data_IF_087526946162
#
_entry.id   IF_087526946162
#
_cell.length_a   1.000
_cell.length_b   1.000
_cell.length_c   1.000
_cell.angle_alpha   90.00
_cell.angle_beta   90.00
_cell.angle_gamma   90.00
#
_symmetry.space_group_name_H-M   'P 1'
#
loop_
_entity.id
_entity.type
_entity.pdbx_description
1 polymer ?
#
# COMPACT_ATOMS: atom_id res chain seq x y z
N UNK A 1 15.73 -1.17 6.58
CA UNK A 1 15.15 -1.08 5.35
C UNK A 1 14.09 -0.41 6.14
N UNK A 2 14.14 0.77 5.05
CA UNK A 2 12.51 1.43 5.31
C UNK A 2 11.47 1.09 5.08
N UNK A 3 9.98 1.56 5.82
CA UNK A 3 8.73 0.14 5.54
C UNK A 3 7.81 1.39 4.69
N UNK A 4 7.11 0.84 4.27
CA UNK A 4 6.04 1.46 2.73
C UNK A 4 5.21 1.30 2.81
N UNK A 5 4.22 1.66 3.72
CA UNK A 5 2.82 1.67 3.69
C UNK A 5 1.80 2.07 2.89
N UNK A 6 1.40 1.68 1.80
CA UNK A 6 0.14 2.39 0.64
C UNK A 6 -1.01 2.16 0.99
N UNK A 7 -1.76 2.90 1.24
CA UNK A 7 -3.37 2.69 2.03
C UNK A 7 -4.17 3.02 0.77
N UNK A 8 -4.88 2.16 0.22
CA UNK A 8 -5.87 2.26 -0.95
C UNK A 8 -4.56 2.29 -1.98
N UNK A 9 -5.01 1.05 -2.72
CA UNK A 9 -4.52 0.63 -4.18
C UNK A 9 -4.74 0.62 -5.80
N UNK A 10 -6.38 1.56 -5.40
CA UNK A 10 -6.38 2.06 -6.39
C UNK A 10 -5.68 3.02 -7.41
N UNK A 11 -5.67 3.12 -8.95
CA UNK A 11 -5.29 4.40 -9.46
C UNK A 11 -3.42 4.34 -8.85
N UNK A 12 -3.49 5.82 -8.70
CA UNK A 12 -2.19 6.54 -7.93
C UNK A 12 -1.86 5.50 -6.62
N UNK A 13 -2.37 4.65 -6.20
CA UNK A 13 -1.65 4.32 -4.88
C UNK A 13 -1.03 2.89 -5.36
N UNK A 14 -2.10 2.18 -6.14
CA UNK A 14 -1.27 1.30 -7.20
C UNK A 14 0.43 1.53 -7.55
N UNK A 15 0.01 2.59 -8.32
CA UNK A 15 1.22 3.08 -8.96
C UNK A 15 2.55 3.43 -8.65
N UNK A 16 2.15 3.96 -7.06
CA UNK A 16 3.15 4.01 -6.20
C UNK A 16 3.92 3.15 -5.84
N UNK A 17 2.87 2.12 -5.16
CA UNK A 17 3.15 0.39 -4.48
C UNK A 17 3.97 0.22 -5.76
N UNK A 18 4.10 -0.08 -7.29
CA UNK A 18 4.20 -0.62 -8.32
C UNK A 18 5.69 -0.22 -8.08
N UNK A 19 6.03 1.04 -8.18
CA UNK A 19 7.28 2.14 -8.58
C UNK A 19 7.97 1.55 -7.55
N UNK A 20 7.74 1.44 -6.44
CA UNK A 20 8.62 0.92 -5.06
C UNK A 20 9.00 -0.10 -5.15
N UNK A 21 8.03 -1.49 -5.30
CA UNK A 21 8.39 -2.41 -5.99
C UNK A 21 9.35 -2.56 -6.57
N UNK A 22 9.39 -2.22 -7.74
CA UNK A 22 10.06 -1.98 -8.56
C UNK A 22 11.66 -1.84 -8.62
N UNK A 23 11.35 -0.96 -7.12
CA UNK A 23 12.84 0.03 -6.79
C UNK A 23 13.60 -0.86 -5.61
N UNK A 24 12.78 -2.19 -5.19
CA UNK A 24 13.44 -3.04 -4.43
C UNK A 24 13.01 -2.81 -2.64
N UNK A 25 11.94 -1.68 -2.81
CA UNK A 25 11.35 -0.77 -1.80
C UNK A 25 10.37 -2.67 -0.72
N UNK A 26 10.26 -1.89 0.90
CA UNK A 26 9.73 -2.80 1.54
C UNK A 26 8.45 -2.38 1.44
N UNK A 27 7.45 -2.67 0.70
CA UNK A 27 6.39 -1.97 0.19
C UNK A 27 5.10 -3.08 0.98
N UNK A 28 4.32 -2.66 1.16
CA UNK A 28 2.68 -3.50 2.00
C UNK A 28 1.91 -2.74 1.67
N UNK A 29 0.80 -3.35 0.88
CA UNK A 29 -0.61 -2.48 0.38
C UNK A 29 -1.66 -2.81 1.07
N UNK A 30 -2.58 -1.59 1.58
CA UNK A 30 -3.68 -2.09 2.22
C UNK A 30 -5.07 -2.03 1.43
N UNK A 31 -5.72 -2.97 1.14
CA UNK A 31 -6.50 -3.67 0.42
C UNK A 31 -7.87 -4.42 1.37
N UNK A 32 -9.19 -4.63 -0.02
CA UNK A 32 -9.60 -5.15 0.75
C UNK A 32 -10.74 -6.27 -0.36
N UNK A 33 -11.13 -6.85 -0.44
CA UNK A 33 -12.41 -7.81 -1.34
C UNK A 33 -11.25 -8.49 -2.13
N UNK A 34 -12.22 -8.51 -3.54
CA UNK A 34 -11.73 -8.69 -4.40
C UNK A 34 -10.07 -8.05 -4.88
N UNK A 35 -9.82 -6.88 -4.62
CA UNK A 35 -8.65 -6.40 -4.99
C UNK A 35 -7.24 -6.98 -4.41
N UNK A 36 -7.88 -6.81 -2.92
CA UNK A 36 -7.22 -7.99 -1.83
C UNK A 36 -6.23 -8.95 -2.46
N UNK A 37 -7.77 -10.07 -2.83
CA UNK A 37 -7.44 -11.50 -2.93
C UNK A 37 -6.20 -11.32 -4.64
N UNK A 38 -6.53 -10.59 -5.61
CA UNK A 38 -6.49 -10.35 -6.94
C UNK A 38 -4.84 -10.61 -6.54
N UNK A 39 -4.20 -9.32 -5.36
CA UNK A 39 -2.87 -8.72 -5.37
C UNK A 39 -2.15 -9.97 -5.08
N UNK A 40 -3.06 -10.50 -3.55
CA UNK A 40 -2.46 -12.10 -3.08
C UNK A 40 -1.87 -12.65 -4.31
N UNK A 41 -2.86 -13.31 -4.77
CA UNK A 41 -2.97 -14.37 -6.15
C UNK A 41 -1.78 -14.12 -7.18
N UNK A 42 -2.08 -12.77 -7.60
CA UNK A 42 -1.64 -12.48 -9.07
C UNK A 42 -0.44 -11.93 -8.81
N UNK A 43 -0.08 -10.94 -7.97
CA UNK A 43 0.76 -9.63 -7.65
C UNK A 43 -0.09 -8.74 -7.81
N UNK A 44 0.10 -7.58 -7.86
CA UNK A 44 -0.22 -5.84 -7.83
C UNK A 44 0.38 -5.50 -9.33
N UNK A 45 -0.90 -5.41 -10.11
CA UNK A 45 -0.30 -5.03 -11.56
C UNK A 45 -0.28 -3.36 -11.77
N UNK A 46 1.23 -3.17 -12.33
CA UNK A 46 1.68 -1.63 -12.54
C UNK A 46 1.77 -2.29 -14.27
N UNK A 47 1.06 -0.37 -14.51
CA UNK A 47 0.93 -0.12 -16.04
C UNK A 47 1.86 1.16 -16.08
N UNK A 48 2.49 0.75 -17.08
CA UNK A 48 3.40 2.08 -17.36
C UNK A 48 3.69 2.11 -18.84
N UNK A 49 3.89 3.34 -19.31
CA UNK A 49 4.04 3.46 -20.62
C UNK A 49 5.43 3.68 -21.11
N UNK A 50 6.30 3.43 -19.53
CA UNK A 50 8.15 3.97 -19.51
C UNK A 50 8.16 2.31 -19.47
N UNK A 51 7.82 1.59 -18.50
CA UNK A 51 8.15 0.17 -17.53
C UNK A 51 7.78 -0.86 -18.39
N UNK A 52 6.26 -0.48 -19.22
CA UNK A 52 5.38 -1.74 -19.69
C UNK A 52 4.10 -2.47 -18.52
N UNK A 53 4.04 -3.23 -18.56
CA UNK A 53 2.93 -4.32 -18.08
C UNK A 53 3.58 -4.67 -16.68
N UNK A 54 3.63 -5.20 -15.49
CA UNK A 54 4.25 -5.71 -14.77
C UNK A 54 3.32 -6.22 -14.12
N UNK A 55 3.52 -8.15 -13.31
CA UNK A 55 2.75 -8.14 -12.30
C UNK A 55 3.68 -8.41 -10.69
N UNK A 56 3.69 -7.69 -10.05
CA UNK A 56 4.80 -7.31 -9.05
C UNK A 56 3.92 -8.57 -7.33
N UNK A 57 5.26 -9.14 -7.36
CA UNK A 57 5.08 -10.00 -6.11
C UNK A 57 4.93 -8.59 -4.98
N UNK A 58 3.80 -8.38 -3.91
CA UNK A 58 4.19 -7.33 -2.94
C UNK A 58 3.18 -7.72 -2.11
N UNK A 59 3.47 -7.76 -0.62
CA UNK A 59 2.85 -7.83 0.71
C UNK A 59 1.64 -6.83 0.69
N UNK A 60 0.11 -7.69 0.78
CA UNK A 60 -1.05 -6.81 0.96
C UNK A 60 -1.43 -7.37 1.87
N UNK A 61 -2.43 -6.46 2.45
CA UNK A 61 -3.63 -7.01 3.82
C UNK A 61 -4.54 -6.16 4.21
N UNK A 62 -5.12 -6.58 4.98
CA UNK A 62 -6.52 -5.35 5.41
C UNK A 62 -6.23 -4.58 6.20
N UNK A 63 -6.64 -3.21 6.71
CA UNK A 63 -6.41 -2.42 7.55
C UNK A 63 -6.27 -3.18 9.01
N UNK A 64 -7.17 -3.81 9.42
CA UNK A 64 -7.12 -4.53 10.28
C UNK A 64 -6.28 -6.00 10.62
N UNK A 65 -5.55 -6.33 9.59
CA UNK A 65 -4.24 -6.97 9.81
C UNK A 65 -3.18 -6.89 9.90
N UNK A 66 -3.09 -5.47 9.37
CA UNK A 66 -1.77 -4.76 9.50
C UNK A 66 -1.21 -4.53 10.85
N UNK A 67 0.16 -4.82 11.44
CA UNK A 67 0.60 -4.85 12.81
C UNK A 67 1.92 -4.17 13.08
N UNK A 68 2.22 -3.91 11.96
CA UNK A 68 3.68 -3.18 11.74
C UNK A 68 4.13 -1.55 12.48
N UNK A 69 5.31 -0.84 12.40
CA UNK A 69 4.98 0.16 12.27
C UNK A 69 5.92 0.81 10.70
N UNK A 70 5.18 1.90 10.01
CA UNK A 70 5.77 2.09 8.77
C UNK A 70 6.31 3.46 8.80
N UNK A 71 7.65 3.13 8.31
CA UNK A 71 8.43 5.03 7.77
C UNK A 71 7.75 6.01 6.91
N UNK A 72 7.29 5.25 5.98
CA UNK A 72 6.24 6.08 5.25
C UNK A 72 5.21 5.67 4.53
N UNK A 73 3.79 6.48 5.10
CA UNK A 73 2.55 5.90 4.81
C UNK A 73 2.18 7.14 3.77
N UNK A 74 1.60 6.32 2.83
CA UNK A 74 0.89 7.39 1.46
C UNK A 74 -0.92 7.00 1.69
N UNK A 75 -1.18 7.91 2.24
CA UNK A 75 -2.86 7.92 1.95
C UNK A 75 -3.65 7.87 0.96
N UNK A 76 -3.96 7.31 0.08
CA UNK A 76 -4.58 7.21 -1.50
C UNK A 76 -6.13 6.26 -1.40
N UNK A 77 -6.62 6.56 -0.44
CA UNK A 77 -7.73 6.19 -0.29
C UNK A 77 -9.48 7.01 -0.96
N UNK A 78 -10.16 5.63 -1.15
CA UNK A 78 -11.42 5.96 -1.84
C UNK A 78 -12.20 5.50 -1.14
N UNK A 79 -13.24 5.53 -0.57
CA UNK A 79 -14.15 4.73 0.12
C UNK A 79 -14.15 3.46 1.46
N UNK A 80 -12.86 4.10 2.52
CA UNK A 80 -12.84 3.82 3.38
C UNK A 80 -13.59 4.91 4.55
N UNK A 81 -13.80 4.52 5.71
CA UNK A 81 -13.94 5.22 6.49
C UNK A 81 -13.19 5.77 7.18
N UNK A 82 -13.11 7.19 8.11
CA UNK A 82 -12.16 7.75 8.16
C UNK A 82 -11.49 6.98 9.10
N UNK A 83 -12.95 6.69 10.58
CA UNK A 83 -12.52 6.34 11.50
C UNK A 83 -11.28 4.92 11.42
N UNK A 84 -11.69 4.05 10.41
CA UNK A 84 -10.90 2.65 10.05
C UNK A 84 -9.56 3.55 9.54
N UNK A 85 -9.51 4.23 9.13
CA UNK A 85 -7.89 5.10 8.56
C UNK A 85 -7.56 5.51 9.77
N UNK A 86 -7.68 6.49 10.60
CA UNK A 86 -7.51 7.08 11.95
C UNK A 86 -6.85 5.71 12.61
N UNK A 87 -7.63 4.63 12.76
CA UNK A 87 -7.19 3.56 13.97
C UNK A 87 -5.49 2.92 13.11
N UNK A 88 -5.62 2.83 11.52
CA UNK A 88 -4.68 2.06 11.20
C UNK A 88 -3.52 3.18 11.21
N UNK A 89 -3.64 4.47 11.12
CA UNK A 89 -2.81 5.34 11.22
C UNK A 89 -2.07 5.48 12.66
N UNK A 90 -2.80 5.18 13.79
CA UNK A 90 -2.09 4.94 15.24
C UNK A 90 -1.77 4.13 15.11
N UNK A 91 -2.03 3.17 14.82
CA UNK A 91 -1.23 1.90 14.52
C UNK A 91 0.07 1.79 13.84
N UNK A 92 0.02 2.27 13.10
CA UNK A 92 1.34 2.12 11.85
C UNK A 92 2.05 2.94 11.93
N UNK A 93 1.86 4.23 12.86
CA UNK A 93 3.16 5.53 12.88
C UNK A 93 3.86 5.82 14.39
N UNK A 94 4.69 6.25 13.96
CA UNK A 94 5.83 6.56 15.01
C UNK A 94 5.49 7.89 15.12
N UNK A 95 6.48 8.71 16.05
CA UNK A 95 7.29 9.85 15.97
C UNK A 95 7.41 10.54 14.88
N UNK A 96 8.66 9.47 14.09
CA UNK A 96 9.12 9.56 13.22
C UNK A 96 8.72 8.91 11.45
N UNK A 97 7.26 8.87 11.84
CA UNK A 97 6.47 8.29 10.57
C UNK A 97 6.42 9.46 9.47
N UNK A 98 6.70 9.85 8.18
CA UNK A 98 6.05 10.56 7.40
C UNK A 98 4.69 10.41 6.98
N UNK A 99 3.68 10.79 6.84
CA UNK A 99 1.97 10.47 6.55
C UNK A 99 2.09 11.51 5.46
N UNK A 100 2.09 10.76 4.19
CA UNK A 100 1.73 11.73 2.96
C UNK A 100 -0.15 11.28 2.42
N UNK A 101 -0.46 12.59 2.43
CA UNK A 101 -1.69 12.50 2.06
C UNK A 101 -2.22 12.36 0.42
#
# INVERSE_FOLDING_TARGET
>A
MEKYLIVGTGGVGGSIAGFLALAGKDVTCIARGKHLEAIREKGLHLRSDLKGNHFLPIQACTAEEYNEKANVIFVCVKGYSLDSIKDLLEKASDKDTLIIP
#
